data_IF_368350166518
#
_entry.id   IF_368350166518
#
_cell.length_a   1.000
_cell.length_b   1.000
_cell.length_c   1.000
_cell.angle_alpha   90.00
_cell.angle_beta   90.00
_cell.angle_gamma   90.00
#
_symmetry.space_group_name_H-M   'P 1'
#
loop_
_entity.id
_entity.type
_entity.pdbx_description
1 polymer ?
#
# COMPACT_ATOMS: atom_id res chain seq x y z
N UNK A 1 -0.17 -4.04 -11.49
CA UNK A 1 1.03 -3.46 -12.39
C UNK A 1 0.11 -1.70 -12.23
N UNK A 2 0.09 -1.32 -11.88
CA UNK A 2 -0.46 0.32 -11.62
C UNK A 2 -0.63 1.05 -12.72
N UNK A 3 -1.60 1.36 -13.21
CA UNK A 3 -2.11 2.67 -14.27
C UNK A 3 -1.87 3.89 -13.07
N UNK A 4 -0.52 4.44 -13.57
CA UNK A 4 -0.31 5.76 -13.00
C UNK A 4 -1.37 6.62 -14.42
N UNK A 5 -2.26 6.77 -13.42
CA UNK A 5 -3.37 7.79 -14.16
C UNK A 5 -2.75 9.03 -14.27
N UNK A 6 -2.39 9.37 -15.65
CA UNK A 6 -1.64 10.86 -16.32
C UNK A 6 -2.52 12.11 -15.56
N UNK A 7 -3.69 11.99 -14.90
CA UNK A 7 -4.68 13.02 -14.61
C UNK A 7 -4.22 13.69 -13.03
N UNK A 8 -3.25 13.13 -12.56
CA UNK A 8 -2.32 13.67 -11.39
C UNK A 8 -1.17 14.21 -11.52
N UNK A 9 -1.40 15.87 -11.48
CA UNK A 9 -0.54 16.93 -11.11
C UNK A 9 0.55 16.66 -10.24
N UNK A 10 1.97 17.49 -9.98
CA UNK A 10 2.69 16.91 -9.53
C UNK A 10 2.47 16.86 -8.17
N UNK A 11 1.66 17.90 -7.44
CA UNK A 11 1.29 17.93 -5.91
C UNK A 11 -0.15 16.88 -5.97
N UNK A 12 -0.01 15.53 -6.25
CA UNK A 12 -1.52 14.64 -6.29
C UNK A 12 -0.25 13.68 -4.69
N UNK A 13 -1.11 12.74 -4.61
CA UNK A 13 -0.48 12.05 -4.04
C UNK A 13 -0.14 10.89 -4.44
N UNK A 14 0.79 10.27 -3.64
CA UNK A 14 2.08 9.08 -4.31
C UNK A 14 1.26 7.70 -4.26
N UNK A 15 0.43 7.62 -3.11
CA UNK A 15 -0.10 6.50 -2.08
C UNK A 15 -0.17 5.10 -3.46
N UNK A 16 0.31 4.08 -3.38
CA UNK A 16 -0.17 3.38 -3.91
C UNK A 16 -1.23 2.71 -3.43
N UNK A 17 -2.59 2.08 -3.88
CA UNK A 17 -3.96 1.60 -3.32
C UNK A 17 -4.19 1.21 -2.03
N UNK A 18 -5.47 0.90 -1.81
CA UNK A 18 -5.63 0.29 -0.36
C UNK A 18 -4.62 -1.60 -0.29
N UNK A 19 -4.18 -1.61 0.66
CA UNK A 19 -3.66 -2.70 0.70
C UNK A 19 -4.16 -3.05 2.14
N UNK A 20 -4.38 -5.05 2.46
CA UNK A 20 -4.55 -5.26 3.49
C UNK A 20 -3.03 -6.05 4.54
N UNK A 21 -2.66 -6.04 5.96
CA UNK A 21 -1.52 -6.55 6.07
C UNK A 21 -1.58 -7.74 6.58
N UNK A 22 -1.21 -8.68 5.70
CA UNK A 22 -0.75 -10.18 5.86
C UNK A 22 -0.19 -10.44 7.13
N UNK A 23 0.75 -10.03 7.78
CA UNK A 23 1.70 -10.85 8.84
C UNK A 23 3.00 -9.53 9.36
N UNK A 24 2.92 -9.06 10.18
CA UNK A 24 3.06 -8.24 11.24
C UNK A 24 4.55 -8.58 11.87
N UNK A 25 5.73 -7.88 11.62
CA UNK A 25 6.91 -8.37 12.27
C UNK A 25 7.73 -7.64 13.17
N UNK A 26 8.25 -7.64 13.91
CA UNK A 26 9.03 -7.45 15.40
C UNK A 26 9.71 -5.93 14.52
N UNK A 27 10.02 -4.85 14.83
CA UNK A 27 10.45 -3.87 14.44
C UNK A 27 9.90 -2.85 13.27
N UNK A 28 9.13 -2.84 12.92
CA UNK A 28 7.77 -1.74 12.42
C UNK A 28 7.69 -2.37 10.69
N UNK A 29 7.88 -3.63 10.57
CA UNK A 29 7.96 -3.96 9.03
C UNK A 29 6.58 -5.11 8.92
N UNK A 30 6.15 -5.28 7.79
CA UNK A 30 5.03 -5.62 7.51
C UNK A 30 4.90 -6.44 6.40
N UNK A 31 4.05 -7.37 6.02
CA UNK A 31 3.87 -8.12 4.60
C UNK A 31 2.52 -7.72 4.19
N UNK A 32 2.37 -6.90 3.59
CA UNK A 32 1.20 -6.33 2.66
C UNK A 32 0.54 -7.01 1.37
N UNK A 33 -0.63 -7.03 1.29
CA UNK A 33 -1.39 -7.64 0.27
C UNK A 33 -2.33 -7.07 -0.21
N UNK A 34 -1.88 -7.20 -1.47
CA UNK A 34 -3.25 -6.77 -2.81
C UNK A 34 -4.45 -6.75 -2.35
N UNK A 35 -5.39 -6.26 -2.17
CA UNK A 35 -6.54 -6.39 -1.88
C UNK A 35 -7.56 -7.49 -2.95
N UNK A 36 -7.35 -6.89 -4.01
CA UNK A 36 -7.93 -7.94 -5.64
C UNK A 36 -6.97 -8.85 -5.95
N UNK A 37 -5.25 -8.94 -5.14
CA UNK A 37 -4.32 -9.59 -5.96
C UNK A 37 -4.23 -10.74 -5.06
N UNK A 38 -4.58 -11.85 -5.15
CA UNK A 38 -3.89 -12.99 -4.71
C UNK A 38 -2.43 -13.64 -4.32
N UNK A 39 -1.38 -12.99 -4.94
CA UNK A 39 -0.75 -13.34 -5.45
C UNK A 39 0.60 -12.53 -5.15
N UNK A 40 0.24 -11.17 -4.90
CA UNK A 40 1.33 -10.10 -4.59
C UNK A 40 1.44 -9.87 -3.33
N UNK A 41 2.45 -10.48 -2.33
CA UNK A 41 2.63 -10.29 -1.12
C UNK A 41 4.07 -9.39 -1.26
N UNK A 42 4.43 -7.70 -0.34
CA UNK A 42 5.44 -7.19 -0.64
C UNK A 42 5.62 -6.77 0.80
N UNK A 43 7.14 -7.04 1.55
CA UNK A 43 7.33 -6.64 2.63
C UNK A 43 7.84 -4.86 3.13
N UNK A 44 7.42 -4.38 3.57
CA UNK A 44 6.76 -2.88 4.00
C UNK A 44 7.26 -2.68 5.11
N UNK A 45 8.19 -1.12 5.49
CA UNK A 45 8.37 -0.45 6.28
C UNK A 45 7.15 0.08 7.24
N UNK A 46 6.01 0.67 8.48
CA UNK A 46 5.01 1.04 8.71
C UNK A 46 5.46 2.55 8.82
N UNK A 47 6.48 2.92 8.38
CA UNK A 47 6.85 4.48 7.90
C UNK A 47 5.97 4.87 6.69
N UNK A 48 6.09 3.92 6.05
CA UNK A 48 5.68 3.94 4.48
C UNK A 48 4.01 3.70 4.64
N UNK A 49 3.32 3.59 5.52
CA UNK A 49 1.88 3.21 5.90
C UNK A 49 0.92 4.50 6.45
N UNK A 50 -0.13 4.13 5.69
CA UNK A 50 -1.15 5.43 6.56
C UNK A 50 -2.36 4.41 6.65
N UNK A 51 -3.23 4.53 7.83
CA UNK A 51 -4.60 3.92 7.84
C UNK A 51 -5.22 4.24 6.92
N UNK A 52 -5.79 3.28 6.07
CA UNK A 52 -6.61 3.43 5.11
C UNK A 52 -8.30 3.79 5.82
N UNK A 53 -9.03 4.67 5.46
CA UNK A 53 -10.56 5.10 6.45
C UNK A 53 -11.32 5.40 5.41
N UNK A 54 -12.29 4.33 5.54
CA UNK A 54 -13.47 4.27 4.48
C UNK A 54 -14.22 5.83 4.79
N UNK A 55 -14.82 6.33 4.04
CA UNK A 55 -15.26 7.73 3.74
C UNK A 55 -16.97 7.21 4.05
#
# INVERSE_FOLDING_TARGET
MDQRSRHLGKWSYNWEGPFIIDQVYSKNAYVIKEVNSKFTSRVINGKYLKIFHER
#
